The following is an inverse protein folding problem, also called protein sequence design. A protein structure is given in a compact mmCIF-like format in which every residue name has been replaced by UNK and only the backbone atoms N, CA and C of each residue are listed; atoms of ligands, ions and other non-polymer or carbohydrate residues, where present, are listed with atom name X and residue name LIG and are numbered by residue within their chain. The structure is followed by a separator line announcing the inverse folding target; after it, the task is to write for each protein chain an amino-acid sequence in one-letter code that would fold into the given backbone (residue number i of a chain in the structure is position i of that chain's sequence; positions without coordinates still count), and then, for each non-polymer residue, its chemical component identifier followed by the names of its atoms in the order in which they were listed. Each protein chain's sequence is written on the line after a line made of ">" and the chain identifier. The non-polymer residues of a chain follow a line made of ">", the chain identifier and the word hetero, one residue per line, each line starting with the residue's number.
data_IF_384121025236
#
_entry.id   IF_384121025236
#
_cell.length_a   1.000
_cell.length_b   1.000
_cell.length_c   1.000
_cell.angle_alpha   90.00
_cell.angle_beta   90.00
_cell.angle_gamma   90.00
#
_symmetry.space_group_name_H-M   'P 1'
#
loop_
_entity.id
_entity.type
_entity.pdbx_description
1 polymer ?
#
# COMPACT_ATOMS: atom_id res chain seq x y z
N UNK A 1 -3.29 -8.91 17.10
CA UNK A 1 -3.41 -7.43 16.15
C UNK A 1 -3.63 -8.32 14.97
N UNK A 2 -4.61 -8.13 14.27
CA UNK A 2 -4.95 -8.25 12.61
C UNK A 2 -3.92 -7.66 12.01
N UNK A 3 -3.95 -8.78 11.04
CA UNK A 3 -3.02 -8.77 9.76
C UNK A 3 -4.20 -8.32 8.39
N UNK A 4 -4.46 -7.35 7.67
CA UNK A 4 -4.84 -6.88 7.02
C UNK A 4 -4.09 -6.61 5.46
N UNK A 5 -4.74 -7.39 4.67
CA UNK A 5 -3.79 -7.65 3.25
C UNK A 5 -4.61 -6.29 2.28
N UNK A 6 -4.16 -5.16 1.70
CA UNK A 6 -4.53 -4.46 0.84
C UNK A 6 -4.18 -4.78 -0.59
N UNK A 7 -4.82 -4.81 -1.94
CA UNK A 7 -3.97 -4.81 -2.82
C UNK A 7 -4.81 -3.25 -3.36
N UNK A 8 -3.25 -2.78 -3.80
CA UNK A 8 -4.00 -1.48 -4.52
C UNK A 8 -3.90 -1.51 -6.10
N UNK A 9 -4.53 -0.99 -6.76
CA UNK A 9 -4.16 -0.83 -8.35
C UNK A 9 -4.14 0.70 -8.73
N UNK A 10 -2.93 1.03 -8.98
CA UNK A 10 -2.53 3.03 -9.27
C UNK A 10 -3.53 3.20 -10.13
N UNK A 11 -3.40 2.58 -11.11
CA UNK A 11 -3.83 3.03 -12.16
C UNK A 11 -5.68 3.31 -12.05
N UNK A 12 -6.11 2.68 -11.31
CA UNK A 12 -7.61 3.05 -11.40
C UNK A 12 -8.02 3.63 -9.92
N UNK A 13 -7.36 3.81 -8.83
CA UNK A 13 -7.41 4.68 -7.72
C UNK A 13 -5.87 5.81 -7.65
N UNK A 14 -6.49 6.83 -8.16
CA UNK A 14 -5.63 7.80 -8.93
C UNK A 14 -5.26 8.72 -7.63
N UNK A 15 -3.82 8.84 -7.15
CA UNK A 15 -3.50 9.15 -6.38
C UNK A 15 -3.54 8.80 -4.94
N UNK A 16 -3.64 6.91 -4.79
CA UNK A 16 -4.51 6.45 -3.92
C UNK A 16 -5.62 7.05 -2.76
N UNK A 17 -6.11 7.83 -3.71
CA UNK A 17 -7.27 8.74 -2.93
C UNK A 17 -8.21 7.42 -2.10
N UNK A 18 -8.67 6.72 -2.38
CA UNK A 18 -9.15 5.64 -1.54
C UNK A 18 -8.62 4.70 -1.00
N UNK A 19 -7.40 4.38 -1.22
CA UNK A 19 -6.35 3.96 -0.26
C UNK A 19 -5.84 4.72 0.91
N UNK A 20 -6.14 5.67 0.43
CA UNK A 20 -5.15 6.52 1.74
C UNK A 20 -6.30 6.84 2.45
N UNK A 21 -7.62 6.97 2.28
CA UNK A 21 -8.87 7.37 3.56
C UNK A 21 -8.52 5.69 3.75
N UNK A 22 -8.90 4.75 3.55
CA UNK A 22 -9.12 3.20 4.38
C UNK A 22 -7.80 3.17 5.02
N UNK A 23 -6.51 3.49 4.64
CA UNK A 23 -5.56 3.85 5.53
C UNK A 23 -5.98 4.38 6.71
N UNK A 24 -6.71 5.43 6.55
CA UNK A 24 -6.40 6.97 7.78
C UNK A 24 -7.45 6.17 8.92
N UNK A 25 -8.45 5.46 8.29
CA UNK A 25 -9.43 4.62 9.20
C UNK A 25 -8.62 3.28 10.02
N UNK A 26 -7.96 2.52 8.99
CA UNK A 26 -6.93 1.38 9.48
C UNK A 26 -6.42 1.59 10.63
N UNK A 27 -5.45 2.99 10.56
CA UNK A 27 -4.52 3.62 11.86
C UNK A 27 -5.26 3.75 13.38
N UNK A 28 -6.40 4.28 12.98
CA UNK A 28 -7.60 3.94 14.68
C UNK A 28 -7.44 2.85 14.97
N UNK A 29 -7.07 1.73 14.53
CA UNK A 29 -7.39 0.37 14.67
C UNK A 29 -5.77 -0.51 15.12
N UNK A 30 -5.87 -1.35 16.02
CA UNK A 30 -4.65 -1.92 16.27
C UNK A 30 -4.45 -3.31 15.02
N UNK A 31 -3.96 -2.94 13.96
CA UNK A 31 -3.99 -3.81 12.37
C UNK A 31 -2.44 -3.20 11.78
N UNK A 32 -1.92 -4.30 11.09
CA UNK A 32 -0.88 -4.32 10.38
C UNK A 32 -1.32 -3.90 9.05
N UNK A 33 -1.13 -3.62 8.21
CA UNK A 33 -1.38 -3.14 6.80
C UNK A 33 -0.19 -4.02 5.86
N UNK A 34 -0.48 -4.83 4.90
CA UNK A 34 0.37 -5.24 4.45
C UNK A 34 -0.39 -5.44 3.29
N UNK A 35 1.13 -4.90 2.09
CA UNK A 35 1.01 -4.92 0.95
C UNK A 35 2.10 -5.37 0.04
N UNK A 36 1.95 -5.37 -1.43
CA UNK A 36 2.88 -5.91 -2.78
C UNK A 36 4.38 -5.31 -2.32
N UNK A 37 4.89 -5.46 -2.48
CA UNK A 37 6.42 -5.04 -2.63
C UNK A 37 6.58 -4.43 -4.06
N UNK A 38 5.58 -4.48 -5.00
CA UNK A 38 5.84 -4.00 -6.31
C UNK A 38 5.30 -2.31 -6.08
N UNK A 39 4.69 -2.36 -5.01
CA UNK A 39 4.57 -0.30 -4.57
C UNK A 39 6.07 -0.09 -4.01
N UNK A 40 7.26 -0.92 -3.93
CA UNK A 40 7.95 -0.08 -3.55
C UNK A 40 9.24 -0.11 -4.81
N UNK A 41 8.84 -0.23 -6.10
CA UNK A 41 9.50 0.10 -7.52
C UNK A 41 9.39 1.20 -8.45
N UNK A 42 10.00 2.04 -8.65
CA UNK A 42 9.91 3.17 -9.55
C UNK A 42 9.16 2.75 -10.40
N UNK A 43 8.30 3.79 -11.16
CA UNK A 43 7.51 3.50 -12.67
C UNK A 43 8.41 4.43 -13.44
N UNK A 44 9.07 3.88 -14.45
CA UNK A 44 9.65 5.15 -15.58
C UNK A 44 10.60 5.88 -14.32
N UNK A 45 10.36 7.26 -14.64
CA UNK A 45 11.57 8.17 -14.06
C UNK A 45 10.62 8.63 -12.60
N UNK A 46 9.07 8.42 -12.13
CA UNK A 46 8.33 8.72 -11.00
C UNK A 46 8.89 7.67 -10.03
N UNK A 47 9.20 8.20 -8.79
CA UNK A 47 9.56 7.99 -7.37
C UNK A 47 8.46 7.08 -7.41
N UNK A 48 8.96 5.53 -6.64
CA UNK A 48 8.18 4.34 -6.10
C UNK A 48 7.10 5.30 -5.07
N UNK A 49 5.65 4.13 -5.60
CA UNK A 49 4.55 4.83 -4.78
C UNK A 49 4.90 4.33 -2.94
N UNK A 50 5.09 3.73 -2.72
CA UNK A 50 5.68 3.76 -1.45
C UNK A 50 6.47 4.86 -0.79
N UNK A 51 7.31 5.48 -1.36
CA UNK A 51 8.13 7.12 -1.29
C UNK A 51 7.22 7.98 -1.32
N UNK A 52 6.41 8.09 -2.21
CA UNK A 52 5.65 9.55 -2.28
C UNK A 52 4.74 9.42 -1.66
N UNK A 53 3.33 8.49 -2.30
CA UNK A 53 1.99 8.41 -1.89
C UNK A 53 2.10 7.47 -0.36
N UNK A 54 2.43 6.68 -0.01
CA UNK A 54 2.49 5.88 1.30
C UNK A 54 3.62 6.29 2.43
N UNK A 55 4.54 6.63 1.65
CA UNK A 55 5.59 7.53 2.79
C UNK A 55 5.38 8.11 3.93
N UNK A 56 5.86 7.56 4.93
CA UNK A 56 5.31 7.65 6.68
C UNK A 56 4.00 6.94 7.19
N UNK A 57 3.80 5.67 6.25
CA UNK A 57 2.94 4.80 6.53
C UNK A 57 2.73 3.60 7.56
N UNK A 58 2.72 2.97 8.00
CA UNK A 58 3.13 1.50 8.90
C UNK A 58 2.64 0.95 8.18
N UNK A 59 3.27 0.50 7.38
CA UNK A 59 2.73 -0.66 6.18
C UNK A 59 3.79 -1.63 5.91
N UNK A 60 4.08 -2.97 5.82
CA UNK A 60 4.80 -4.15 5.63
C UNK A 60 5.01 -4.81 4.37
N UNK A 61 5.48 -4.22 3.30
CA UNK A 61 5.72 -4.89 2.10
C UNK A 61 6.09 -6.81 1.84
N UNK A 62 5.36 -7.11 1.04
CA UNK A 62 5.36 -8.71 1.33
C UNK A 62 5.76 -9.04 -0.48
N UNK A 63 6.58 -10.00 -0.69
CA UNK A 63 6.46 -10.43 -2.09
C UNK A 63 4.91 -10.53 -2.84
N UNK A 64 5.31 -9.94 -4.21
CA UNK A 64 3.98 -10.04 -4.65
C UNK A 64 3.30 -10.99 -4.86
N UNK A 65 4.02 -12.48 -5.12
CA UNK A 65 3.16 -13.69 -5.09
C UNK A 65 2.38 -14.04 -3.90
N UNK A 66 2.76 -13.63 -2.84
CA UNK A 66 1.15 -13.75 -1.67
C UNK A 66 0.13 -13.38 -1.93
N UNK A 67 -0.01 -12.10 -2.96
CA UNK A 67 -1.26 -11.68 -3.42
C UNK A 67 -1.71 -11.99 -4.31
N UNK A 68 -1.30 -13.12 -5.62
CA UNK A 68 -1.89 -13.09 -6.76
C UNK A 68 -1.55 -14.81 -6.79
N UNK A 69 -2.16 -15.52 -6.88
CA UNK A 69 -2.61 -17.11 -7.12
C UNK A 69 -2.52 -17.60 -8.34
#
# INVERSE_FOLDING_TARGET
>A
MLKISITVNPNKDKNLFYTSKLLDILEEYDCKVLMSDTLKKPYGDSPAVSETLLAGRNIEYLPEYLFFR
#
